data_IF_280261311212
#
_entry.id   IF_280261311212
#
_cell.length_a   1.000
_cell.length_b   1.000
_cell.length_c   1.000
_cell.angle_alpha   90.00
_cell.angle_beta   90.00
_cell.angle_gamma   90.00
#
_symmetry.space_group_name_H-M   'P 1'
#
loop_
_entity.id
_entity.type
_entity.pdbx_description
1 polymer ?
#
# COMPACT_ATOMS: atom_id res chain seq x y z
N UNK A 1 5.85 -22.39 3.49
CA UNK A 1 4.61 -21.92 2.65
C UNK A 1 3.78 -20.58 3.15
N UNK A 2 4.44 -19.96 2.12
CA UNK A 2 4.08 -18.34 2.61
C UNK A 2 2.86 -18.07 1.94
N UNK A 3 2.38 -16.99 3.31
CA UNK A 3 0.82 -17.18 3.37
C UNK A 3 0.70 -15.39 2.09
N UNK A 4 -0.35 -16.65 1.03
CA UNK A 4 -0.67 -15.25 0.11
C UNK A 4 -1.46 -14.06 -0.36
N UNK A 5 -2.09 -13.95 0.61
CA UNK A 5 -3.37 -13.12 0.77
C UNK A 5 -2.77 -12.13 1.27
N UNK A 6 -1.96 -11.12 0.55
CA UNK A 6 -2.06 -9.44 0.81
C UNK A 6 -2.54 -8.87 -0.05
N UNK A 7 -3.91 -9.03 -0.65
CA UNK A 7 -4.43 -8.18 -1.78
C UNK A 7 -4.80 -7.12 -1.06
N UNK A 8 -4.52 -6.00 -1.73
CA UNK A 8 -5.35 -4.37 -1.32
C UNK A 8 -6.66 -4.63 -2.03
N UNK A 9 -7.84 -4.37 -1.79
CA UNK A 9 -8.78 -4.33 -2.72
C UNK A 9 -8.52 -2.60 -3.55
N UNK A 10 -9.02 -2.92 -4.71
CA UNK A 10 -8.91 -1.20 -5.19
C UNK A 10 -9.71 -0.12 -4.49
N UNK A 11 -11.13 -0.51 -4.05
CA UNK A 11 -11.81 0.23 -3.08
C UNK A 11 -11.73 0.69 -2.03
N UNK A 12 -9.94 -0.07 -1.38
CA UNK A 12 -9.42 0.45 -0.45
C UNK A 12 -8.38 1.58 -0.63
N UNK A 13 -8.12 2.02 -2.10
CA UNK A 13 -7.02 3.21 -2.12
C UNK A 13 -7.89 4.34 -3.24
N UNK A 14 -7.07 5.38 -3.34
CA UNK A 14 -7.79 6.55 -3.69
C UNK A 14 -6.02 6.48 -4.80
N UNK A 15 -6.19 5.91 -6.11
CA UNK A 15 -5.35 7.09 -6.92
C UNK A 15 -4.84 8.53 -6.94
N UNK A 16 -3.60 8.33 -7.04
CA UNK A 16 -3.09 9.82 -6.76
C UNK A 16 -1.73 10.31 -7.89
N UNK A 17 -1.74 11.35 -8.07
CA UNK A 17 -0.73 11.96 -8.70
C UNK A 17 0.93 11.75 -7.66
N UNK A 18 1.47 12.13 -8.33
CA UNK A 18 3.18 12.44 -7.24
C UNK A 18 3.27 13.04 -6.17
N UNK A 19 2.07 13.89 -6.13
CA UNK A 19 2.30 15.16 -4.99
C UNK A 19 0.65 14.88 -3.96
N UNK A 20 0.50 13.71 -3.99
CA UNK A 20 -0.61 12.91 -3.33
C UNK A 20 -1.96 13.73 -3.47
N UNK A 21 -2.40 14.18 -5.19
CA UNK A 21 -3.38 14.77 -5.42
C UNK A 21 -4.36 13.79 -6.03
N UNK A 22 -5.68 13.65 -5.48
CA UNK A 22 -6.66 12.48 -6.10
C UNK A 22 -6.50 12.71 -8.09
N UNK A 23 -6.25 11.73 -8.47
CA UNK A 23 -6.82 11.44 -9.85
C UNK A 23 -8.18 11.80 -10.55
N UNK A 24 -7.90 12.22 -11.38
CA UNK A 24 -9.63 12.38 -11.89
C UNK A 24 -10.32 10.89 -12.57
N UNK A 25 -9.22 10.29 -13.04
CA UNK A 25 -9.64 8.82 -13.54
C UNK A 25 -8.75 8.12 -12.54
N UNK A 26 -9.85 7.25 -11.85
CA UNK A 26 -9.48 6.44 -10.24
C UNK A 26 -9.37 4.95 -11.18
N UNK A 27 -8.08 4.60 -11.73
CA UNK A 27 -8.04 3.62 -12.54
C UNK A 27 -6.46 3.60 -12.24
N UNK A 28 -6.32 2.10 -11.68
CA UNK A 28 -5.23 1.67 -11.39
C UNK A 28 -4.59 1.07 -12.77
N UNK A 29 -3.47 1.21 -12.92
CA UNK A 29 -2.77 0.21 -14.39
C UNK A 29 -1.96 -0.92 -14.06
N UNK A 30 -2.73 -1.81 -13.52
CA UNK A 30 -1.84 -2.59 -12.65
C UNK A 30 -1.61 -3.58 -13.66
N UNK A 31 0.12 -3.63 -13.37
CA UNK A 31 1.07 -4.88 -14.54
C UNK A 31 1.42 -3.74 -15.27
N UNK A 32 0.89 -2.24 -15.41
CA UNK A 32 1.89 -1.19 -16.58
C UNK A 32 3.66 -1.05 -15.86
N UNK A 33 4.43 -0.78 -16.63
CA UNK A 33 5.64 -0.33 -16.15
C UNK A 33 5.87 1.02 -15.64
N UNK A 34 4.45 1.62 -15.65
CA UNK A 34 4.79 3.09 -15.29
C UNK A 34 4.27 3.44 -13.71
N UNK A 35 5.13 3.91 -13.13
CA UNK A 35 4.90 4.15 -11.69
C UNK A 35 3.80 4.73 -11.66
N UNK A 36 2.75 4.62 -10.41
CA UNK A 36 1.65 4.80 -9.78
C UNK A 36 1.40 5.01 -8.31
N UNK A 37 0.70 6.27 -8.29
CA UNK A 37 0.95 6.57 -6.79
C UNK A 37 -0.56 6.43 -6.01
N UNK A 38 -0.87 6.01 -4.67
CA UNK A 38 -1.92 5.73 -4.61
C UNK A 38 -1.84 5.83 -2.62
N UNK A 39 -3.58 6.53 -2.15
CA UNK A 39 -2.96 6.40 -0.59
C UNK A 39 -4.31 5.22 -0.47
N UNK A 40 -4.26 5.02 0.76
CA UNK A 40 -5.05 3.96 1.37
C UNK A 40 -5.86 5.15 2.33
N UNK A 41 -7.24 4.60 1.97
CA UNK A 41 -8.52 5.33 2.66
C UNK A 41 -8.87 4.22 3.67
N UNK A 42 -9.11 5.49 4.82
CA UNK A 42 -9.92 4.95 6.31
C UNK A 42 -8.86 4.56 7.43
N UNK A 43 -9.52 4.20 7.76
CA UNK A 43 -8.85 3.15 9.40
C UNK A 43 -8.98 1.82 9.30
N UNK A 44 -7.79 1.19 9.74
CA UNK A 44 -7.29 0.08 9.57
C UNK A 44 -7.69 -0.39 11.09
N UNK A 45 -7.46 -1.86 11.33
CA UNK A 45 -7.04 -2.01 12.50
C UNK A 45 -5.73 -3.26 12.50
N UNK A 46 -4.69 -2.90 13.68
CA UNK A 46 -3.48 -3.54 13.60
C UNK A 46 -3.67 -4.81 14.51
N UNK A 47 -3.50 -6.31 13.68
CA UNK A 47 -3.44 -7.36 13.77
C UNK A 47 -2.68 -7.79 14.94
N UNK A 48 -1.37 -7.48 14.40
CA UNK A 48 -0.25 -7.84 15.19
C UNK A 48 1.89 -6.85 14.83
N UNK A 49 2.54 -6.72 15.80
CA UNK A 49 3.44 -5.59 15.82
C UNK A 49 4.43 -6.91 15.77
N UNK A 50 5.58 -6.56 14.66
CA UNK A 50 6.67 -7.65 14.63
C UNK A 50 8.00 -6.68 14.47
N UNK A 51 8.26 -6.21 15.26
CA UNK A 51 9.32 -5.04 15.47
C UNK A 51 8.83 -4.43 14.58
N UNK A 52 9.88 -4.44 12.73
CA UNK A 52 9.38 -3.17 12.15
C UNK A 52 8.45 -3.61 11.04
N UNK A 53 7.87 -4.30 11.35
CA UNK A 53 6.47 -4.62 10.44
C UNK A 53 5.31 -4.88 11.27
N UNK A 54 4.43 -4.38 10.94
CA UNK A 54 2.63 -4.49 11.29
C UNK A 54 2.29 -4.97 10.59
N UNK A 55 1.10 -6.00 10.97
CA UNK A 55 0.25 -6.93 10.34
C UNK A 55 -1.11 -5.70 10.45
N UNK A 56 -2.02 -5.70 9.36
CA UNK A 56 -3.71 -4.68 9.56
C UNK A 56 -4.31 -5.85 9.11
N UNK A 57 -5.76 -5.82 9.43
CA UNK A 57 -6.74 -6.18 8.56
C UNK A 57 -7.41 -5.03 7.41
N UNK A 58 -7.46 -5.51 5.97
CA UNK A 58 -7.92 -4.88 4.96
C UNK A 58 -9.10 -5.83 4.08
N UNK A 59 -10.36 -5.38 4.28
CA UNK A 59 -11.12 -5.96 3.94
C UNK A 59 -11.53 -8.01 4.30
N UNK A 60 -11.16 -8.09 5.61
CA UNK A 60 -11.35 -9.10 6.27
C UNK A 60 -9.73 -9.99 5.85
N UNK A 61 -8.31 -9.71 5.33
CA UNK A 61 -7.50 -10.18 5.16
C UNK A 61 -6.65 -9.38 5.90
N UNK A 62 -5.13 -10.16 6.31
CA UNK A 62 -4.36 -9.54 6.80
C UNK A 62 -3.21 -8.95 5.78
N UNK A 63 -2.71 -8.04 6.15
CA UNK A 63 -1.65 -7.58 4.74
C UNK A 63 -0.75 -6.47 5.77
N UNK A 64 0.52 -6.92 5.54
CA UNK A 64 1.80 -6.61 6.33
C UNK A 64 2.29 -5.22 5.74
N UNK A 65 2.56 -4.44 6.57
CA UNK A 65 3.60 -3.29 6.21
C UNK A 65 4.75 -3.11 7.03
N UNK A 66 5.85 -3.05 6.97
CA UNK A 66 7.36 -2.53 6.92
C UNK A 66 7.57 -1.05 7.19
N UNK A 67 7.64 -1.15 8.20
CA UNK A 67 8.90 0.26 7.75
C UNK A 67 10.19 0.35 7.99
N UNK A 68 11.15 -0.95 7.34
CA UNK A 68 12.07 -0.84 6.79
C UNK A 68 12.51 -0.15 5.22
N UNK A 69 11.67 -0.24 4.75
CA UNK A 69 11.49 0.86 3.51
C UNK A 69 11.01 2.21 4.04
N UNK A 70 11.95 2.83 4.65
CA UNK A 70 12.36 4.10 4.80
C UNK A 70 12.85 4.79 4.09
N UNK A 71 12.74 4.84 2.77
CA UNK A 71 13.81 5.65 1.52
C UNK A 71 13.36 6.74 2.00
N UNK A 72 14.99 7.60 2.73
CA UNK A 72 15.00 8.92 3.16
C UNK A 72 14.56 9.53 2.01
N UNK A 73 13.48 9.93 1.92
CA UNK A 73 12.81 10.89 1.15
C UNK A 73 12.08 12.16 1.99
N UNK A 74 12.95 13.50 2.38
CA UNK A 74 12.35 14.01 3.36
C UNK A 74 10.98 14.63 2.56
N UNK A 75 9.75 14.47 3.64
CA UNK A 75 8.71 14.88 2.92
C UNK A 75 7.73 13.46 2.58
N UNK A 76 6.81 13.13 3.86
CA UNK A 76 6.33 11.44 3.42
C UNK A 76 5.25 12.32 3.10
N UNK A 77 4.62 12.08 1.22
CA UNK A 77 3.02 12.16 0.34
C UNK A 77 2.72 10.66 0.28
N UNK A 78 3.93 9.24 0.37
CA UNK A 78 3.50 8.18 -0.33
C UNK A 78 4.35 6.93 0.47
N UNK A 79 3.48 6.02 0.98
CA UNK A 79 4.36 5.01 1.64
C UNK A 79 4.56 3.38 -0.03
N UNK A 80 5.41 3.13 -0.11
CA UNK A 80 6.31 2.31 -0.82
C UNK A 80 5.79 0.86 -0.19
N UNK A 81 4.21 -0.12 -1.14
CA UNK A 81 3.76 -1.30 -0.57
C UNK A 81 4.91 -2.05 -1.76
N UNK A 82 6.03 -2.85 -1.41
CA UNK A 82 6.61 -3.30 -2.40
C UNK A 82 5.54 -5.03 -3.26
N UNK A 83 5.21 -4.93 -3.77
CA UNK A 83 4.71 -5.64 -4.40
C UNK A 83 5.82 -6.58 -5.20
N UNK A 84 6.39 -7.91 -4.85
CA UNK A 84 7.13 -8.59 -5.35
C UNK A 84 6.36 -9.66 -6.37
N UNK A 85 7.03 -9.66 -7.41
CA UNK A 85 6.99 -10.42 -8.68
C UNK A 85 8.02 -11.05 -9.21
N UNK A 86 7.35 -12.63 -8.26
CA UNK A 86 8.70 -13.98 -8.74
C UNK A 86 10.06 -14.18 -8.05
#
# INVERSE_FOLDING_TARGET
MTDYNNYIPLSAITMTDKHGKKLSNQYAQIGSPQREYFRMNGHYEVLHHYGDTMEIEVAGEPVFIQSRYNLLIDNIDAIYLQVTEK
#
